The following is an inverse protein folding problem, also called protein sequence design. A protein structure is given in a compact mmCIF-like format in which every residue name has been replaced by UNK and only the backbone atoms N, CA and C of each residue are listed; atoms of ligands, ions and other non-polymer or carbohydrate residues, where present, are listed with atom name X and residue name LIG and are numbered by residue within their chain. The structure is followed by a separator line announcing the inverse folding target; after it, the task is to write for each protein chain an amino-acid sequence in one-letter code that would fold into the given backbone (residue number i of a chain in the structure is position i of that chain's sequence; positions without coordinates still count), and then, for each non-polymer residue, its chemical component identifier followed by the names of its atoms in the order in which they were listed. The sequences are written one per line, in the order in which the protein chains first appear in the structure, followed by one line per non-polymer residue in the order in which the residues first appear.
data_IF_987384404465
#
_entry.id   IF_987384404465
#
_cell.length_a   1.000
_cell.length_b   1.000
_cell.length_c   1.000
_cell.angle_alpha   90.00
_cell.angle_beta   90.00
_cell.angle_gamma   90.00
#
_symmetry.space_group_name_H-M   'P 1'
#
loop_
_entity.id
_entity.type
_entity.pdbx_description
1 polymer ?
#
# COMPACT_ATOMS: atom_id res chain seq x y z
N UNK A 1 8.02 2.63 10.73
CA UNK A 1 7.40 3.49 9.93
C UNK A 1 8.11 4.19 8.82
N UNK A 2 8.21 3.52 7.74
CA UNK A 2 8.92 3.37 6.32
C UNK A 2 8.54 4.97 6.54
N UNK A 3 9.49 5.66 5.85
CA UNK A 3 9.00 7.19 5.38
C UNK A 3 9.19 6.45 3.99
N UNK A 4 7.88 7.15 2.79
CA UNK A 4 7.99 7.03 1.71
C UNK A 4 9.54 7.57 0.88
N UNK A 5 10.21 6.07 0.19
CA UNK A 5 11.27 5.93 0.01
C UNK A 5 10.99 6.95 -1.92
N UNK A 6 10.14 7.09 -1.97
CA UNK A 6 9.63 7.63 -3.36
C UNK A 6 8.61 7.94 -4.08
N UNK A 7 8.59 9.39 -5.10
CA UNK A 7 7.68 9.87 -5.28
C UNK A 7 7.27 9.74 -6.48
N UNK A 8 5.91 10.13 -6.88
CA UNK A 8 5.61 10.15 -8.55
C UNK A 8 4.87 11.55 -8.37
N UNK A 9 5.00 11.97 -9.86
CA UNK A 9 4.94 13.42 -9.81
C UNK A 9 4.43 13.50 -11.62
N UNK A 10 3.22 13.45 -11.85
CA UNK A 10 2.46 14.05 -13.35
C UNK A 10 2.65 15.25 -13.07
N UNK A 11 3.74 15.17 -14.40
CA UNK A 11 3.94 16.94 -15.28
C UNK A 11 3.12 17.48 -16.44
N UNK A 12 2.37 16.32 -16.85
CA UNK A 12 1.50 16.69 -18.01
C UNK A 12 0.38 15.60 -18.16
N UNK A 13 -1.13 15.82 -18.07
CA UNK A 13 -2.14 15.13 -18.57
C UNK A 13 -2.23 14.53 -20.04
N UNK A 14 -2.49 13.55 -20.24
CA UNK A 14 -3.17 13.18 -21.75
C UNK A 14 -4.34 13.89 -22.25
N UNK A 15 -4.60 14.31 -23.22
CA UNK A 15 -5.53 15.36 -23.60
C UNK A 15 -5.47 15.02 -25.35
N UNK A 16 -6.53 13.91 -25.81
CA UNK A 16 -6.98 13.84 -27.47
C UNK A 16 -7.62 15.73 -27.91
N UNK A 17 -8.52 16.20 -27.14
CA UNK A 17 -8.36 17.59 -27.73
C UNK A 17 -7.36 18.75 -27.29
N UNK A 18 -6.59 18.66 -26.43
CA UNK A 18 -4.98 19.63 -26.54
C UNK A 18 -3.87 18.97 -27.30
N UNK A 19 -4.00 17.38 -27.74
CA UNK A 19 -3.00 16.90 -28.29
C UNK A 19 -1.78 16.53 -27.45
N UNK A 20 -2.02 16.35 -26.24
CA UNK A 20 -0.69 16.30 -25.66
C UNK A 20 -0.66 14.60 -25.05
N UNK A 21 0.57 14.88 -24.85
CA UNK A 21 0.87 13.36 -24.33
C UNK A 21 1.35 13.15 -23.09
N UNK A 22 0.78 12.46 -22.10
CA UNK A 22 1.16 12.50 -20.59
C UNK A 22 2.46 12.16 -20.35
N UNK A 23 3.09 12.88 -19.09
CA UNK A 23 4.37 13.16 -18.89
C UNK A 23 4.38 12.74 -17.75
N UNK A 24 5.43 12.03 -16.56
CA UNK A 24 4.96 11.72 -15.72
C UNK A 24 6.95 11.59 -15.31
N UNK A 25 7.13 12.01 -13.76
CA UNK A 25 8.63 11.53 -13.53
C UNK A 25 8.43 10.98 -12.27
N UNK A 26 9.23 9.77 -12.12
CA UNK A 26 9.19 8.97 -10.93
C UNK A 26 10.52 9.08 -10.48
N UNK A 27 10.57 9.67 -8.54
CA UNK A 27 11.52 9.49 -7.94
C UNK A 27 11.68 7.98 -6.83
N UNK A 28 13.25 8.17 -6.91
CA UNK A 28 13.31 6.79 -5.95
C UNK A 28 14.27 7.37 -4.91
N UNK A 29 14.45 7.04 -3.65
CA UNK A 29 15.67 6.98 -2.85
C UNK A 29 16.28 5.50 -2.24
N UNK A 30 17.48 5.00 -3.81
CA UNK A 30 17.67 3.93 -3.30
C UNK A 30 18.99 3.61 -2.73
N UNK A 31 19.69 3.21 -2.05
CA UNK A 31 21.08 2.74 -1.26
C UNK A 31 22.15 2.77 -2.46
N UNK A 32 23.12 3.70 -1.99
CA UNK A 32 24.28 3.88 -2.76
C UNK A 32 24.66 2.33 -3.04
N UNK A 33 25.47 1.76 -4.67
CA UNK A 33 25.91 0.50 -4.30
C UNK A 33 27.47 0.83 -3.99
N UNK A 34 27.45 -0.38 -3.41
CA UNK A 34 28.57 -0.61 -2.86
C UNK A 34 29.82 -0.67 -3.89
N UNK A 35 31.24 -0.98 -3.53
CA UNK A 35 32.42 -0.91 -4.20
C UNK A 35 31.94 -1.93 -5.18
N UNK A 36 31.97 -2.18 -6.31
CA UNK A 36 32.30 -3.31 -7.54
C UNK A 36 30.60 -4.13 -7.55
N UNK A 37 30.07 -3.75 -6.56
CA UNK A 37 28.66 -4.20 -6.54
C UNK A 37 27.61 -3.52 -7.57
N UNK A 38 26.34 -3.95 -7.95
CA UNK A 38 25.19 -3.43 -8.70
C UNK A 38 24.73 -2.36 -7.13
N UNK A 39 23.43 -1.69 -7.30
CA UNK A 39 22.59 -1.18 -6.32
C UNK A 39 21.94 -2.55 -6.28
N UNK A 40 21.37 -3.03 -5.22
CA UNK A 40 21.06 -4.30 -4.70
C UNK A 40 19.51 -3.83 -3.64
N UNK A 41 18.00 -4.27 -4.45
CA UNK A 41 16.95 -3.86 -3.45
C UNK A 41 16.84 -4.81 -2.59
N UNK A 42 16.39 -4.12 -1.99
CA UNK A 42 15.95 -4.85 -0.78
C UNK A 42 14.29 -5.19 -0.61
N UNK A 43 13.47 -6.46 -0.59
CA UNK A 43 11.95 -6.32 -0.82
C UNK A 43 11.13 -4.91 -0.32
N UNK A 44 11.73 -4.65 0.26
CA UNK A 44 10.45 -3.22 0.51
C UNK A 44 10.64 -2.13 -0.34
N UNK A 45 12.12 -1.93 -1.30
CA UNK A 45 12.45 -0.88 -2.02
C UNK A 45 12.23 -1.59 -3.03
N UNK A 46 11.91 -2.73 -3.43
CA UNK A 46 11.36 -3.57 -4.83
C UNK A 46 9.75 -3.10 -4.84
N UNK A 47 9.01 -3.36 -3.53
CA UNK A 47 7.77 -2.83 -3.21
C UNK A 47 7.58 -1.59 -4.08
N UNK A 48 8.17 -0.13 -3.26
CA UNK A 48 7.95 0.56 -3.12
C UNK A 48 8.41 1.40 -4.84
N UNK A 49 9.24 0.35 -5.65
CA UNK A 49 9.53 0.80 -7.20
C UNK A 49 8.42 0.17 -7.68
N UNK A 50 7.54 -1.31 -7.66
CA UNK A 50 6.40 -1.39 -8.41
C UNK A 50 5.46 -0.55 -8.06
N UNK A 51 5.03 0.20 -6.84
CA UNK A 51 3.66 0.48 -5.84
C UNK A 51 3.62 2.09 -7.21
N UNK A 52 5.08 2.48 -7.30
CA UNK A 52 5.52 4.13 -8.02
C UNK A 52 5.21 3.43 -9.85
N UNK A 53 5.69 2.48 -9.95
CA UNK A 53 5.54 2.22 -11.31
C UNK A 53 3.99 1.92 -11.94
N UNK A 54 3.35 1.39 -11.31
CA UNK A 54 1.52 1.21 -10.82
C UNK A 54 1.13 2.67 -11.46
N UNK A 55 1.54 3.53 -10.56
CA UNK A 55 1.03 5.07 -10.51
C UNK A 55 1.65 5.84 -12.13
N UNK A 56 3.02 4.73 -12.58
CA UNK A 56 3.26 5.34 -13.91
C UNK A 56 2.42 5.04 -14.64
N UNK A 57 2.40 4.10 -15.00
CA UNK A 57 1.38 3.08 -15.80
C UNK A 57 -0.01 3.49 -15.79
N UNK A 58 -0.80 3.56 -14.64
CA UNK A 58 -2.11 4.47 -14.42
C UNK A 58 -2.07 5.79 -15.31
N UNK A 59 -1.10 6.74 -15.37
CA UNK A 59 -1.18 8.10 -15.60
C UNK A 59 -0.51 8.00 -17.31
N UNK A 60 0.17 6.95 -17.45
CA UNK A 60 0.95 7.29 -19.18
C UNK A 60 -0.58 6.24 -20.26
N UNK A 61 -1.50 5.19 -19.53
CA UNK A 61 -1.81 4.18 -19.80
C UNK A 61 -3.76 5.19 -20.30
N UNK A 62 -3.49 6.50 -19.44
CA UNK A 62 -5.04 7.27 -19.96
C UNK A 62 -5.00 7.53 -21.14
N UNK A 63 -6.31 7.79 -21.43
CA UNK A 63 -6.96 7.89 -22.49
C UNK A 63 -8.07 8.73 -22.82
N UNK A 64 -7.94 9.81 -21.71
CA UNK A 64 -9.10 10.74 -21.63
C UNK A 64 -9.29 12.07 -22.41
N UNK A 65 -10.26 12.41 -22.89
CA UNK A 65 -10.28 13.64 -24.47
C UNK A 65 -10.08 14.90 -23.52
N UNK A 66 -9.87 14.89 -22.20
CA UNK A 66 -9.56 16.47 -21.65
C UNK A 66 -8.21 16.08 -20.31
N UNK A 67 -7.54 16.98 -20.54
CA UNK A 67 -6.48 17.19 -19.06
C UNK A 67 -6.88 16.92 -17.58
N UNK A 68 -7.99 17.73 -17.74
CA UNK A 68 -8.92 17.79 -16.17
C UNK A 68 -9.21 16.61 -15.25
N UNK A 69 -9.92 15.39 -16.47
CA UNK A 69 -9.96 14.61 -16.40
C UNK A 69 -9.81 12.75 -16.90
N UNK A 70 -8.26 13.71 -17.02
CA UNK A 70 -7.00 11.89 -17.21
C UNK A 70 -6.32 11.59 -16.19
N UNK A 71 -5.97 10.06 -16.63
CA UNK A 71 -4.68 9.96 -15.17
C UNK A 71 -5.69 9.83 -14.17
N UNK A 72 -4.51 10.66 -13.22
CA UNK A 72 -5.06 10.53 -11.73
C UNK A 72 -6.18 11.36 -11.68
N UNK A 73 -5.94 12.61 -12.12
CA UNK A 73 -7.85 13.37 -12.09
C UNK A 73 -8.46 13.23 -12.79
N UNK A 74 -9.04 12.09 -13.27
CA UNK A 74 -9.89 11.21 -13.54
C UNK A 74 -10.68 10.12 -12.68
N UNK A 75 -9.90 9.90 -12.03
CA UNK A 75 -10.48 8.86 -10.67
C UNK A 75 -10.45 8.93 -9.35
N UNK A 76 -11.86 8.56 -8.92
CA UNK A 76 -11.97 8.65 -7.63
C UNK A 76 -11.17 8.83 -6.90
N UNK A 77 -10.76 8.99 -5.34
CA UNK A 77 -9.61 8.81 -4.76
C UNK A 77 -9.65 7.45 -4.11
N UNK A 78 -10.70 6.99 -3.44
CA UNK A 78 -10.43 5.86 -2.82
C UNK A 78 -10.20 4.75 -4.02
N UNK A 79 -10.56 4.88 -5.51
CA UNK A 79 -9.72 4.08 -6.48
C UNK A 79 -8.24 4.21 -7.02
N UNK A 80 -7.34 5.43 -6.59
CA UNK A 80 -6.33 5.62 -6.74
C UNK A 80 -5.23 4.47 -6.82
N UNK A 81 -5.57 3.87 -5.67
CA UNK A 81 -4.43 2.71 -5.50
C UNK A 81 -4.48 1.94 -5.98
N UNK A 82 -5.72 1.18 -6.76
CA UNK A 82 -5.69 0.01 -7.10
C UNK A 82 -4.58 -0.53 -8.18
N UNK A 83 -3.89 0.34 -9.14
CA UNK A 83 -2.96 0.12 -9.96
C UNK A 83 -1.53 -0.22 -9.34
N UNK A 84 -1.43 0.97 -7.99
CA UNK A 84 -0.32 0.74 -7.52
C UNK A 84 -0.19 -1.02 -6.76
N UNK A 85 -1.46 -1.28 -5.58
CA UNK A 85 -1.54 -2.02 -5.29
C UNK A 85 -1.43 -3.63 -6.25
N UNK A 86 -2.24 -3.37 -7.19
CA UNK A 86 -2.17 -4.27 -8.65
C UNK A 86 -0.58 -4.71 -8.86
N UNK A 87 0.36 -3.42 -8.94
CA UNK A 87 2.16 -3.99 -9.63
C UNK A 87 2.22 -4.59 -8.12
N UNK A 88 2.24 -4.11 -7.19
CA UNK A 88 2.72 -4.90 -6.01
C UNK A 88 2.73 -6.53 -6.14
N UNK A 89 1.58 -6.49 -6.18
CA UNK A 89 1.49 -7.94 -6.09
C UNK A 89 2.25 -9.09 -7.20
N UNK A 90 2.87 -8.51 -7.89
CA UNK A 90 3.54 -9.48 -8.99
C UNK A 90 4.76 -9.96 -8.14
N UNK A 91 5.36 -8.94 -6.62
CA UNK A 91 6.39 -9.31 -6.04
C UNK A 91 5.83 -10.75 -5.04
N UNK A 92 4.69 -11.51 -5.34
CA UNK A 92 4.23 -12.80 -4.91
C UNK A 92 4.15 -13.60 -5.76
N UNK A 93 4.37 -13.36 -6.97
CA UNK A 93 4.58 -14.14 -8.01
C UNK A 93 5.67 -14.97 -8.52
N UNK A 94 6.07 -16.22 -8.32
CA UNK A 94 6.99 -17.05 -8.37
C UNK A 94 7.41 -16.48 -9.94
N UNK A 95 6.94 -16.99 -10.34
CA UNK A 95 7.16 -16.73 -11.97
C UNK A 95 7.71 -15.05 -12.49
N UNK A 96 7.06 -14.31 -11.86
CA UNK A 96 7.80 -12.99 -11.73
C UNK A 96 9.14 -13.17 -11.21
N UNK A 97 9.11 -13.23 -10.17
CA UNK A 97 10.27 -13.25 -9.08
C UNK A 97 11.51 -14.18 -10.00
N UNK A 98 11.28 -14.99 -10.40
CA UNK A 98 12.50 -15.55 -11.16
C UNK A 98 12.81 -15.47 -12.38
N UNK A 99 12.22 -14.23 -13.03
CA UNK A 99 12.76 -13.40 -13.92
C UNK A 99 13.40 -11.75 -13.66
N UNK A 100 12.97 -11.23 -12.86
CA UNK A 100 13.77 -10.54 -12.71
C UNK A 100 14.55 -10.15 -11.30
N UNK A 101 14.42 -11.44 -10.34
CA UNK A 101 15.39 -11.75 -9.41
C UNK A 101 16.54 -12.86 -9.26
N UNK A 102 17.66 -12.35 -9.13
CA UNK A 102 18.41 -13.38 -9.45
C UNK A 102 20.03 -13.05 -9.02
N UNK A 103 20.62 -13.88 -8.87
CA UNK A 103 21.97 -13.59 -7.82
C UNK A 103 23.12 -12.60 -8.56
N UNK A 104 23.48 -11.56 -7.88
CA UNK A 104 24.09 -10.32 -9.16
C UNK A 104 25.32 -10.79 -9.65
N UNK A 105 26.11 -11.48 -8.82
CA UNK A 105 27.44 -12.18 -10.20
C UNK A 105 27.06 -13.81 -10.78
N UNK A 106 26.49 -14.64 -10.24
CA UNK A 106 26.09 -15.59 -10.84
C UNK A 106 25.18 -15.62 -11.60
N UNK A 107 24.68 -14.85 -11.68
CA UNK A 107 22.87 -15.03 -12.48
C UNK A 107 22.13 -15.78 -12.46
N UNK A 108 22.04 -16.46 -10.96
CA UNK A 108 21.27 -17.97 -10.54
C UNK A 108 20.10 -17.29 -9.92
N UNK A 109 18.87 -17.68 -10.48
CA UNK A 109 18.04 -17.28 -10.15
C UNK A 109 17.50 -17.91 -8.43
N UNK A 110 16.57 -17.41 -7.90
CA UNK A 110 16.25 -17.95 -6.53
C UNK A 110 15.89 -19.08 -5.98
N UNK A 111 16.54 -20.05 -5.29
CA UNK A 111 16.07 -21.27 -4.60
C UNK A 111 14.29 -21.22 -4.58
N UNK A 112 13.61 -22.35 -4.51
CA UNK A 112 12.30 -22.56 -4.50
C UNK A 112 12.17 -22.38 -3.12
N UNK A 113 12.72 -22.50 -2.31
CA UNK A 113 12.94 -22.01 -1.08
C UNK A 113 12.48 -21.06 -0.20
N UNK A 114 13.13 -19.95 -1.13
CA UNK A 114 13.18 -18.41 -0.85
C UNK A 114 11.77 -18.26 -1.56
N UNK A 115 11.43 -18.46 -2.74
CA UNK A 115 10.10 -18.24 -3.02
C UNK A 115 8.88 -18.68 -2.16
N UNK A 116 9.32 -20.09 -2.30
CA UNK A 116 7.68 -20.27 -1.29
C UNK A 116 7.64 -19.84 0.73
N UNK A 117 8.98 -19.31 0.66
CA UNK A 117 8.86 -18.80 1.77
C UNK A 117 8.89 -17.13 1.87
N UNK A 118 8.72 -16.70 0.78
CA UNK A 118 8.26 -15.47 0.37
C UNK A 118 6.66 -15.08 -0.27
N UNK A 119 6.27 -16.06 -1.18
CA UNK A 119 5.08 -16.15 -1.03
C UNK A 119 4.27 -16.17 0.18
N UNK A 120 4.50 -17.33 1.41
CA UNK A 120 3.91 -17.53 2.50
C UNK A 120 3.81 -16.31 3.10
N UNK A 121 5.19 -15.45 2.92
CA UNK A 121 5.04 -14.66 3.98
C UNK A 121 3.96 -13.36 3.95
N UNK A 122 3.56 -13.23 2.23
CA UNK A 122 2.49 -12.32 2.39
C UNK A 122 0.91 -12.75 3.37
N UNK A 123 0.81 -13.97 3.78
CA UNK A 123 -0.31 -14.19 4.65
C UNK A 123 0.02 -14.10 6.33
N UNK A 124 1.14 -13.85 6.32
CA UNK A 124 2.28 -13.53 7.91
C UNK A 124 1.42 -12.38 8.57
N UNK A 125 0.44 -12.90 9.78
CA UNK A 125 -0.34 -11.82 10.39
C UNK A 125 -1.32 -10.69 9.34
N UNK A 126 -1.45 -11.20 8.41
CA UNK A 126 -2.21 -10.35 7.45
C UNK A 126 -3.81 -10.28 8.19
N UNK A 127 -4.32 -10.96 8.69
CA UNK A 127 -5.21 -11.29 9.39
C UNK A 127 -5.24 -9.92 10.20
N UNK A 128 -4.28 -9.85 11.31
CA UNK A 128 -4.55 -8.61 12.03
C UNK A 128 -3.72 -6.79 11.81
N UNK A 129 -3.25 -6.84 10.11
CA UNK A 129 -2.96 -6.07 9.50
C UNK A 129 -4.23 -5.63 9.08
N UNK A 130 -5.27 -6.56 8.59
CA UNK A 130 -6.33 -6.35 8.35
C UNK A 130 -7.31 -5.45 9.01
N UNK A 131 -7.70 -6.31 10.32
CA UNK A 131 -7.91 -5.39 11.64
C UNK A 131 -7.64 -4.23 12.19
N UNK A 132 -6.25 -3.81 11.83
CA UNK A 132 -6.37 -2.74 12.15
C UNK A 132 -6.55 -1.13 11.21
N UNK A 133 -6.42 -1.88 10.40
CA UNK A 133 -7.64 -0.98 9.27
C UNK A 133 -8.61 -0.79 9.47
N UNK A 134 -9.46 -2.04 9.53
CA UNK A 134 -10.53 -1.76 9.63
C UNK A 134 -10.98 -0.92 11.07
N UNK A 135 -10.34 -1.39 12.25
CA UNK A 135 -10.53 -0.50 13.36
C UNK A 135 -10.19 1.15 12.35
N UNK A 136 -9.27 1.55 12.67
CA UNK A 136 -9.16 2.77 11.78
C UNK A 136 -10.18 3.32 11.17
N UNK A 137 -10.44 2.91 10.48
CA UNK A 137 -11.53 3.07 9.25
C UNK A 137 -12.92 3.27 10.01
N UNK A 138 -13.19 1.90 10.45
CA UNK A 138 -14.34 2.34 11.66
C UNK A 138 -14.75 3.29 12.32
N UNK A 139 -13.74 3.66 13.05
CA UNK A 139 -13.43 4.38 13.99
C UNK A 139 -13.67 5.96 13.41
N UNK A 140 -13.27 6.44 12.56
CA UNK A 140 -13.65 7.60 11.91
C UNK A 140 -14.85 7.97 11.18
N UNK A 141 -15.50 6.69 10.62
CA UNK A 141 -16.99 6.57 10.36
C UNK A 141 -18.04 6.73 11.73
N UNK A 142 -17.65 6.21 12.56
CA UNK A 142 -18.96 6.36 14.10
C UNK A 142 -18.05 7.81 14.63
N UNK A 143 -16.57 8.14 14.57
CA UNK A 143 -16.18 9.56 15.01
C UNK A 143 -16.93 10.72 14.12
N UNK A 144 -17.51 10.28 12.63
CA UNK A 144 -18.47 11.62 12.33
C UNK A 144 -19.63 10.68 12.01
N UNK A 145 -20.49 10.30 12.52
CA UNK A 145 -21.45 9.60 12.27
C UNK A 145 -22.73 9.87 13.09
N UNK A 146 -21.52 9.03 14.46
CA UNK A 146 -22.57 9.16 15.84
C UNK A 146 -21.93 10.05 16.66
N UNK A 147 -20.82 10.74 16.98
CA UNK A 147 -20.39 11.38 17.37
C UNK A 147 -20.20 12.86 17.71
N UNK A 148 -20.31 13.25 16.40
CA UNK A 148 -20.52 14.67 15.52
C UNK A 148 -21.84 14.78 16.31
N UNK A 149 -23.19 14.16 16.24
CA UNK A 149 -24.21 14.55 16.53
C UNK A 149 -25.09 14.55 17.98
N UNK A 150 -23.90 13.65 18.64
CA UNK A 150 -24.76 13.49 20.22
C UNK A 150 -23.61 14.33 20.93
N UNK A 151 -22.09 14.91 20.85
CA UNK A 151 -21.55 15.59 21.96
C UNK A 151 -21.41 14.62 23.33
N UNK A 152 -21.92 13.75 23.86
CA UNK A 152 -21.86 12.84 25.03
C UNK A 152 -21.02 11.91 24.95
N UNK A 153 -20.17 11.55 24.14
CA UNK A 153 -19.53 10.04 24.03
C UNK A 153 -18.26 10.74 24.09
N UNK A 154 -17.40 10.71 25.34
CA UNK A 154 -15.71 10.58 25.27
C UNK A 154 -15.10 9.70 24.33
N UNK A 155 -14.45 10.52 23.07
CA UNK A 155 -13.71 10.08 22.02
C UNK A 155 -13.05 8.48 22.42
N UNK A 156 -12.25 8.46 23.46
CA UNK A 156 -12.05 7.46 24.37
C UNK A 156 -12.53 6.32 24.47
N UNK A 157 -13.79 6.11 24.92
CA UNK A 157 -14.70 5.20 25.47
C UNK A 157 -14.91 4.67 23.84
N UNK A 158 -15.17 5.46 22.87
CA UNK A 158 -15.68 4.70 21.50
C UNK A 158 -14.56 4.40 20.97
N UNK A 159 -12.66 4.57 21.02
CA UNK A 159 -11.99 4.32 20.63
C UNK A 159 -11.68 3.03 21.71
N UNK A 160 -11.97 2.91 22.66
CA UNK A 160 -11.82 1.59 23.48
C UNK A 160 -12.89 0.40 23.02
N UNK A 161 -14.10 1.08 22.60
CA UNK A 161 -14.98 0.09 22.22
C UNK A 161 -15.10 -0.76 20.78
N UNK A 162 -14.69 0.04 20.26
CA UNK A 162 -14.42 -0.46 19.01
C UNK A 162 -12.75 -1.09 18.79
N UNK A 163 -11.88 -0.70 19.43
CA UNK A 163 -10.68 -1.81 19.97
C UNK A 163 -11.22 -3.34 20.26
N UNK A 164 -11.96 -2.98 21.17
CA UNK A 164 -12.46 -4.34 22.08
C UNK A 164 -13.39 -5.13 20.75
N UNK A 165 -14.35 -4.31 20.63
CA UNK A 165 -14.93 -5.46 19.31
C UNK A 165 -14.22 -6.08 18.06
N UNK A 166 -13.34 -5.12 17.34
CA UNK A 166 -12.53 -5.45 16.55
C UNK A 166 -11.48 -6.34 16.58
N UNK A 167 -10.52 -5.93 17.43
CA UNK A 167 -9.31 -6.79 17.54
C UNK A 167 -9.38 -7.79 19.03
N UNK A 168 -10.46 -7.86 19.96
CA UNK A 168 -10.44 -8.56 20.57
C UNK A 168 -11.39 -10.10 19.99
N UNK A 169 -12.16 -9.64 19.47
CA UNK A 169 -12.85 -10.66 19.10
C UNK A 169 -12.12 -11.65 18.12
N UNK A 170 -11.32 -11.28 17.47
CA UNK A 170 -10.34 -11.95 16.25
C UNK A 170 -9.48 -12.61 17.14
N UNK A 171 -9.03 -12.27 18.41
CA UNK A 171 -7.17 -12.90 18.95
C UNK A 171 -8.17 -13.09 20.17
N UNK A 172 -9.10 -14.32 20.55
CA UNK A 172 -9.51 -14.27 21.24
C UNK A 172 -9.09 -14.70 22.92
N UNK A 173 -8.98 -13.14 23.31
CA UNK A 173 -8.60 -12.86 24.55
C UNK A 173 -9.70 -12.78 25.07
N UNK A 174 -10.59 -13.36 25.79
CA UNK A 174 -10.80 -13.99 27.18
C UNK A 174 -11.44 -12.20 27.97
N UNK A 175 -12.82 -11.94 27.86
CA UNK A 175 -13.04 -11.02 28.71
C UNK A 175 -13.42 -10.72 30.21
N UNK A 176 -12.44 -11.43 30.48
CA UNK A 176 -11.24 -11.20 31.92
C UNK A 176 -10.15 -10.46 32.20
N UNK A 177 -9.85 -10.24 31.33
CA UNK A 177 -8.62 -9.44 31.46
C UNK A 177 -8.78 -8.10 30.83
N UNK A 178 -10.69 -7.57 30.78
CA UNK A 178 -10.72 -6.20 30.27
C UNK A 178 -11.09 -5.90 32.34
N UNK A 179 -10.35 -4.87 33.11
CA UNK A 179 -10.34 -4.16 34.30
C UNK A 179 -11.50 -3.37 33.93
N UNK A 180 -12.73 -3.33 34.54
CA UNK A 180 -14.33 -2.47 34.32
C UNK A 180 -13.31 -1.17 34.89
N UNK A 181 -12.87 0.10 33.79
CA UNK A 181 -12.79 1.38 33.76
C UNK A 181 -14.33 1.89 34.83
N UNK A 182 -13.67 2.18 36.30
CA UNK A 182 -14.74 2.35 37.12
C UNK A 182 -15.71 3.63 36.19
N UNK A 183 -16.96 4.07 36.82
CA UNK A 183 -18.09 5.12 36.26
C UNK A 183 -17.53 6.27 36.68
#
# INVERSE_FOLDING_TARGET
MGGDRGWFFPLRQHSVTGKSEPLSAMVLSLPNPGYGKPCLLNFDEAHELLRLFGNLLLHTCATGAWSEVSGHNGIEQDAVDIAENFMTEWLYTPEFLTTVAGHWSSNQPLGQNVLDGLCSSRHHLAGLDLCTELFKSAYDIAFYTEYAFTMQTNRYKLHFQLAAELLFKFICIPESFFCPLAE
#
